data_IF_597144540546
#
_entry.id   IF_597144540546
#
_cell.length_a   1.000
_cell.length_b   1.000
_cell.length_c   1.000
_cell.angle_alpha   90.00
_cell.angle_beta   90.00
_cell.angle_gamma   90.00
#
_symmetry.space_group_name_H-M   'P 1'
#
loop_
_entity.id
_entity.type
_entity.pdbx_description
1 polymer ?
#
# COMPACT_ATOMS: atom_id res chain seq x y z
N UNK A 1 -31.69 -18.30 -12.75
CA UNK A 1 -30.89 -17.93 -11.40
C UNK A 1 -29.79 -17.40 -10.86
N UNK A 2 -28.93 -17.32 -12.13
CA UNK A 2 -27.45 -16.77 -12.08
C UNK A 2 -27.33 -15.43 -12.78
N UNK A 3 -28.46 -14.89 -13.98
CA UNK A 3 -28.71 -13.77 -14.44
C UNK A 3 -28.69 -12.85 -13.58
N UNK A 4 -29.54 -12.58 -12.55
CA UNK A 4 -30.11 -11.79 -11.51
C UNK A 4 -28.98 -11.55 -11.00
N UNK A 5 -28.07 -12.52 -10.15
CA UNK A 5 -27.04 -11.97 -9.19
C UNK A 5 -25.86 -11.43 -9.85
N UNK A 6 -25.95 -11.57 -11.08
CA UNK A 6 -24.74 -10.36 -12.29
C UNK A 6 -25.17 -9.21 -12.07
N UNK A 7 -26.49 -9.05 -12.32
CA UNK A 7 -27.28 -7.75 -12.69
C UNK A 7 -27.33 -7.06 -10.92
N UNK A 8 -27.70 -7.67 -10.22
CA UNK A 8 -27.28 -6.62 -8.96
C UNK A 8 -25.90 -6.72 -8.56
N UNK A 9 -24.64 -7.60 -8.66
CA UNK A 9 -23.39 -7.15 -8.77
C UNK A 9 -23.51 -5.77 -9.44
N UNK A 10 -23.83 -5.68 -10.83
CA UNK A 10 -23.54 -4.38 -12.20
C UNK A 10 -24.07 -3.71 -11.36
N UNK A 11 -25.41 -3.09 -11.19
CA UNK A 11 -26.17 -2.45 -10.29
C UNK A 11 -25.37 -1.63 -9.36
N UNK A 12 -24.77 -2.27 -8.74
CA UNK A 12 -24.04 -2.03 -7.36
C UNK A 12 -23.03 -1.22 -8.05
N UNK A 13 -22.27 -1.47 -8.46
CA UNK A 13 -20.80 -1.08 -9.09
C UNK A 13 -21.40 0.57 -10.20
N UNK A 14 -22.61 0.37 -10.78
CA UNK A 14 -23.16 1.25 -11.23
C UNK A 14 -23.47 2.91 -11.11
N UNK A 15 -23.81 2.70 -9.30
CA UNK A 15 -24.20 3.56 -8.63
C UNK A 15 -22.84 4.44 -7.64
N UNK A 16 -21.67 3.84 -7.86
CA UNK A 16 -20.86 4.68 -7.38
C UNK A 16 -20.11 5.40 -8.52
N UNK A 17 -20.50 5.29 -9.72
CA UNK A 17 -20.18 5.90 -11.21
C UNK A 17 -20.30 7.15 -11.35
N UNK A 18 -21.49 7.86 -10.48
CA UNK A 18 -22.41 9.36 -10.64
C UNK A 18 -22.43 10.22 -9.56
N UNK A 19 -21.44 10.55 -8.67
CA UNK A 19 -21.09 11.48 -7.86
C UNK A 19 -19.90 11.95 -8.05
N UNK A 20 -19.70 12.63 -9.32
CA UNK A 20 -18.68 13.58 -9.33
C UNK A 20 -19.44 14.93 -10.04
N UNK A 21 -19.82 15.80 -8.37
CA UNK A 21 -20.07 16.87 -8.32
C UNK A 21 -20.49 16.98 -7.33
N UNK A 22 -19.41 18.27 -6.88
CA UNK A 22 -19.65 18.79 -5.22
C UNK A 22 -20.58 18.79 -4.51
N UNK A 23 -20.67 18.42 -3.03
CA UNK A 23 -21.25 18.88 -2.12
C UNK A 23 -22.42 17.51 -1.81
N UNK A 24 -22.18 16.72 -1.49
CA UNK A 24 -22.46 15.71 -0.61
C UNK A 24 -21.98 14.77 0.29
N UNK A 25 -21.04 15.53 0.99
CA UNK A 25 -20.44 14.64 2.35
C UNK A 25 -21.37 14.86 3.41
N UNK A 26 -22.40 15.31 3.41
CA UNK A 26 -23.58 14.92 4.62
C UNK A 26 -24.42 14.19 5.03
N UNK A 27 -24.79 13.55 4.10
CA UNK A 27 -25.97 12.71 4.01
C UNK A 27 -26.23 10.81 3.95
N UNK A 28 -25.02 10.48 3.63
CA UNK A 28 -24.65 9.10 3.17
C UNK A 28 -24.20 8.40 4.76
N UNK A 29 -23.14 9.80 5.84
CA UNK A 29 -23.08 8.52 6.75
C UNK A 29 -23.70 8.37 7.69
N UNK A 30 -25.52 8.70 8.08
CA UNK A 30 -26.20 8.35 8.55
C UNK A 30 -26.92 7.06 8.59
N UNK A 31 -26.98 6.39 7.29
CA UNK A 31 -27.48 5.65 7.00
C UNK A 31 -26.91 3.73 7.25
N UNK A 32 -25.68 4.11 6.66
CA UNK A 32 -24.63 2.51 6.48
C UNK A 32 -25.02 2.41 8.13
N UNK A 33 -25.24 2.66 9.70
CA UNK A 33 -24.74 1.99 10.91
C UNK A 33 -26.46 1.43 10.82
N UNK A 34 -26.68 2.30 10.37
CA UNK A 34 -28.52 0.83 10.64
C UNK A 34 -29.13 0.13 9.96
N UNK A 35 -28.02 -0.29 8.77
CA UNK A 35 -28.58 -1.70 7.70
C UNK A 35 -27.20 -2.04 7.69
N UNK A 36 -26.12 -2.40 8.32
CA UNK A 36 -25.13 -3.38 7.74
C UNK A 36 -24.16 -3.37 8.55
N UNK A 37 -24.10 -3.31 9.18
CA UNK A 37 -22.98 -2.86 10.85
C UNK A 37 -22.55 -4.53 11.64
N UNK A 38 -24.70 -5.20 12.51
CA UNK A 38 -23.92 -6.56 12.80
C UNK A 38 -23.75 -7.82 11.75
N UNK A 39 -24.20 -7.55 10.17
CA UNK A 39 -23.81 -8.68 10.17
C UNK A 39 -23.14 -8.71 8.67
N UNK A 40 -21.99 -8.13 8.88
CA UNK A 40 -21.23 -8.18 7.37
C UNK A 40 -20.11 -9.22 8.44
N UNK A 41 -19.41 -10.71 7.50
CA UNK A 41 -18.89 -11.64 7.84
C UNK A 41 -17.19 -10.66 7.81
N UNK A 42 -16.72 -10.81 8.80
CA UNK A 42 -15.25 -10.41 9.22
C UNK A 42 -14.44 -10.46 8.51
N UNK A 43 -14.20 -11.52 6.93
CA UNK A 43 -13.51 -11.91 6.13
C UNK A 43 -13.99 -10.74 4.78
N UNK A 44 -15.16 -10.32 4.64
CA UNK A 44 -15.59 -9.16 3.72
C UNK A 44 -15.06 -8.19 4.59
N UNK A 45 -14.88 -7.89 5.88
CA UNK A 45 -14.43 -6.64 6.03
C UNK A 45 -12.87 -6.18 5.93
N UNK A 46 -12.22 -7.64 6.02
CA UNK A 46 -10.59 -7.80 5.48
C UNK A 46 -10.37 -7.35 4.65
N UNK A 47 -11.01 -7.97 3.21
CA UNK A 47 -11.47 -7.34 2.03
C UNK A 47 -11.81 -6.27 1.77
N UNK A 48 -12.64 -5.54 2.85
CA UNK A 48 -13.40 -3.93 2.24
C UNK A 48 -11.48 -3.43 2.60
N UNK A 49 -11.10 -3.53 4.17
CA UNK A 49 -9.58 -2.85 4.16
C UNK A 49 -8.58 -3.34 3.60
N UNK A 50 -8.59 -4.15 2.54
CA UNK A 50 -7.47 -4.43 1.39
C UNK A 50 -8.19 -3.40 0.36
N UNK A 51 -9.17 -3.81 -0.24
CA UNK A 51 -9.83 -2.55 -1.00
C UNK A 51 -9.31 -0.80 -1.01
N UNK A 52 -9.83 -0.60 0.42
CA UNK A 52 -9.48 0.57 0.63
C UNK A 52 -7.80 1.12 0.50
N UNK A 53 -6.78 0.07 1.07
CA UNK A 53 -5.34 0.06 1.23
C UNK A 53 -5.14 0.12 -0.27
N UNK A 54 -5.65 -1.18 -1.54
CA UNK A 54 -5.06 -0.92 -2.70
C UNK A 54 -5.36 0.45 -3.13
N UNK A 55 -6.97 0.69 -3.23
CA UNK A 55 -7.35 2.73 -3.82
C UNK A 55 -6.44 3.48 -3.42
N UNK A 56 -5.79 3.79 -1.97
CA UNK A 56 -4.80 4.29 -1.07
C UNK A 56 -3.69 4.57 -2.12
N UNK A 57 -3.22 3.42 -2.26
CA UNK A 57 -1.56 3.03 -3.30
C UNK A 57 -2.03 3.86 -4.58
N UNK A 58 -2.93 3.04 -5.39
CA UNK A 58 -3.00 3.54 -6.88
C UNK A 58 -3.32 4.72 -6.65
N UNK A 59 -4.34 6.02 -6.11
CA UNK A 59 -4.19 7.27 -5.55
C UNK A 59 -3.26 7.83 -5.40
N UNK A 60 -2.40 7.32 -4.98
CA UNK A 60 -1.33 7.91 -4.46
C UNK A 60 0.06 8.46 -5.51
N UNK A 61 -0.34 7.65 -7.01
CA UNK A 61 0.79 7.76 -7.60
C UNK A 61 1.66 7.26 -7.98
N UNK A 62 2.86 7.12 -8.66
CA UNK A 62 3.86 6.12 -9.00
C UNK A 62 4.75 6.45 -7.95
N UNK A 63 4.65 7.27 -6.87
CA UNK A 63 5.63 7.65 -5.95
C UNK A 63 5.91 6.71 -4.84
N UNK A 64 4.59 5.96 -4.27
CA UNK A 64 4.60 4.93 -3.76
C UNK A 64 4.50 3.21 -3.96
N UNK A 65 4.08 3.70 -5.63
CA UNK A 65 4.12 1.92 -5.74
C UNK A 65 5.65 1.46 -5.90
N UNK A 66 6.19 1.92 -6.10
CA UNK A 66 7.45 1.02 -6.12
C UNK A 66 7.86 0.31 -4.79
N UNK A 67 7.60 1.12 -3.67
CA UNK A 67 7.77 0.73 -2.09
C UNK A 67 6.98 -0.24 -2.07
N UNK A 68 5.81 -0.45 -2.84
CA UNK A 68 5.06 -2.12 -2.27
C UNK A 68 5.16 -2.90 -3.31
N UNK A 69 5.85 -2.27 -4.57
CA UNK A 69 6.22 -3.65 -5.48
C UNK A 69 7.34 -4.31 -5.27
N UNK A 70 8.65 -3.89 -4.12
CA UNK A 70 9.78 -4.15 -3.88
C UNK A 70 9.43 -5.70 -2.69
N UNK A 71 8.26 -4.60 -2.03
CA UNK A 71 8.41 -5.46 -0.62
C UNK A 71 7.74 -6.31 -0.44
N UNK A 72 6.53 -6.73 -1.90
CA UNK A 72 5.58 -8.04 -2.18
C UNK A 72 6.35 -8.96 -2.48
N UNK A 73 7.29 -8.69 -2.99
CA UNK A 73 8.57 -10.22 -3.48
C UNK A 73 8.62 -10.66 -2.34
N UNK A 74 8.55 -12.38 -2.74
CA UNK A 74 8.89 -13.14 -1.87
C UNK A 74 10.51 -13.76 -1.48
N UNK A 75 11.25 -13.09 -2.32
CA UNK A 75 12.70 -12.81 -2.27
C UNK A 75 12.84 -11.20 -1.46
N UNK A 76 12.17 -10.53 -1.83
CA UNK A 76 12.73 -9.03 -1.12
C UNK A 76 12.33 -8.96 0.18
N UNK A 77 10.61 -9.30 0.02
CA UNK A 77 10.68 -8.72 1.90
C UNK A 77 11.09 -9.39 3.24
N UNK A 78 12.35 -10.07 3.20
CA UNK A 78 12.92 -10.53 4.14
C UNK A 78 14.13 -8.94 4.13
N UNK A 79 14.11 -8.51 3.15
CA UNK A 79 14.89 -6.93 3.10
C UNK A 79 14.50 -5.80 3.59
N UNK A 80 13.28 -5.46 4.65
CA UNK A 80 12.34 -4.90 5.25
C UNK A 80 12.28 -5.37 6.73
N UNK A 81 12.94 -6.55 7.28
CA UNK A 81 12.65 -7.21 8.38
C UNK A 81 13.75 -7.06 9.65
N UNK A 82 13.98 -6.93 10.42
CA UNK A 82 14.83 -6.83 11.96
C UNK A 82 16.44 -6.87 11.98
N UNK A 83 16.76 -7.80 11.17
CA UNK A 83 17.77 -9.02 10.30
C UNK A 83 18.49 -8.76 9.97
N UNK A 84 19.41 -7.80 8.65
CA UNK A 84 20.42 -8.10 7.51
C UNK A 84 21.82 -8.12 8.05
N UNK A 85 21.87 -9.27 7.72
CA UNK A 85 23.86 -9.41 7.55
C UNK A 85 23.96 -8.61 6.64
N UNK A 86 25.18 -8.88 6.60
CA UNK A 86 26.44 -8.11 5.32
C UNK A 86 26.28 -9.13 4.08
N UNK A 87 25.83 -9.73 4.13
CA UNK A 87 25.61 -11.20 3.09
C UNK A 87 23.80 -10.68 2.69
N UNK A 88 23.19 -10.40 3.20
CA UNK A 88 21.89 -9.52 2.52
C UNK A 88 21.99 -8.35 1.89
N UNK A 89 23.01 -7.62 2.06
CA UNK A 89 22.95 -6.39 1.89
C UNK A 89 22.95 -6.29 0.28
N UNK A 90 24.08 -7.32 -0.48
CA UNK A 90 24.18 -7.53 -1.93
C UNK A 90 22.93 -7.93 -2.75
N UNK A 91 21.93 -9.10 -1.80
CA UNK A 91 20.58 -9.37 -1.98
C UNK A 91 19.42 -8.43 -2.31
N UNK A 92 19.25 -7.59 -0.87
CA UNK A 92 18.34 -6.36 -1.04
C UNK A 92 18.79 -5.77 -1.50
N UNK A 93 20.06 -4.98 -2.27
CA UNK A 93 20.46 -3.86 -3.03
C UNK A 93 19.60 -4.55 -4.46
N UNK A 94 20.48 -5.84 -5.41
CA UNK A 94 19.47 -6.33 -6.62
C UNK A 94 18.17 -6.35 -6.23
N UNK A 95 17.35 -6.23 -5.95
CA UNK A 95 16.11 -6.13 -5.55
C UNK A 95 15.43 -4.61 -5.50
N UNK A 96 16.31 -3.68 -4.96
CA UNK A 96 16.36 -2.46 -5.47
C UNK A 96 16.42 -1.86 -6.76
N UNK A 97 17.22 -2.35 -7.49
CA UNK A 97 18.05 -2.34 -8.76
C UNK A 97 17.17 -1.66 -9.73
N UNK A 98 15.36 -2.18 -10.05
CA UNK A 98 14.60 -1.79 -10.15
C UNK A 98 13.88 -0.74 -10.29
N UNK A 99 14.01 -0.19 -9.11
CA UNK A 99 13.58 0.65 -8.88
C UNK A 99 14.79 1.60 -8.50
N UNK A 100 15.99 1.93 -8.78
CA UNK A 100 16.76 2.77 -8.72
C UNK A 100 16.58 4.27 -9.14
N UNK A 101 15.39 4.50 -9.73
CA UNK A 101 15.37 5.86 -10.35
C UNK A 101 14.12 6.69 -9.31
N UNK A 102 14.02 5.54 -8.36
CA UNK A 102 12.44 6.08 -7.05
C UNK A 102 14.02 6.34 -5.66
N UNK A 103 14.78 5.79 -5.63
CA UNK A 103 15.61 5.31 -4.44
C UNK A 103 17.53 6.39 -4.62
N UNK A 104 18.21 6.35 -6.08
CA UNK A 104 19.42 7.27 -6.07
C UNK A 104 18.93 8.63 -5.81
N UNK A 105 17.84 9.36 -4.77
CA UNK A 105 18.08 10.56 -3.89
C UNK A 105 18.47 10.19 -2.96
N UNK A 106 18.32 9.01 -2.01
CA UNK A 106 18.25 8.52 -0.83
C UNK A 106 20.01 8.86 -0.49
N UNK A 107 20.65 8.71 0.50
CA UNK A 107 21.45 8.49 1.16
C UNK A 107 22.77 7.25 0.78
N UNK A 108 23.49 7.55 0.21
CA UNK A 108 24.45 6.38 -0.15
C UNK A 108 24.15 5.45 -1.20
N UNK A 109 22.63 5.83 -1.81
CA UNK A 109 22.18 5.12 -3.05
C UNK A 109 22.93 5.44 -4.36
N UNK A 110 23.73 6.89 -4.90
CA UNK A 110 23.84 7.00 -5.80
C UNK A 110 25.12 6.13 -6.03
N UNK A 111 25.87 6.67 -4.62
CA UNK A 111 27.47 6.15 -4.96
C UNK A 111 27.13 3.57 -4.66
N UNK A 112 26.39 3.94 -4.33
CA UNK A 112 26.02 1.85 -4.26
C UNK A 112 25.69 1.92 -5.49
N UNK A 113 25.43 2.30 -6.55
CA UNK A 113 24.54 1.81 -7.94
C UNK A 113 26.04 2.51 -8.68
N UNK A 114 26.39 3.41 -8.57
CA UNK A 114 27.52 3.70 -9.55
C UNK A 114 29.14 2.77 -9.58
N UNK A 115 29.00 2.77 -8.33
CA UNK A 115 30.62 2.03 -7.84
C UNK A 115 30.01 0.41 -7.51
N UNK A 116 28.88 -0.18 -8.16
CA UNK A 116 28.48 -1.64 -8.17
C UNK A 116 28.08 -1.91 -6.86
N UNK A 117 26.69 -2.89 -6.91
CA UNK A 117 26.35 -3.44 -5.90
C UNK A 117 27.42 -3.95 -5.01
N UNK A 118 28.04 -3.99 -3.68
CA UNK A 118 28.54 -4.51 -3.15
C UNK A 118 28.57 -4.44 -1.72
N UNK A 119 28.66 -5.39 -0.55
CA UNK A 119 28.69 -4.90 0.55
C UNK A 119 29.05 -4.18 1.44
N UNK A 120 29.13 -2.59 1.16
CA UNK A 120 30.23 -1.84 1.01
C UNK A 120 29.48 -0.28 2.38
N UNK A 121 29.79 0.23 2.51
CA UNK A 121 29.41 1.40 3.65
C UNK A 121 28.35 2.14 2.71
N UNK A 122 28.51 2.56 1.43
CA UNK A 122 27.60 2.87 0.59
C UNK A 122 26.08 2.01 0.61
N UNK A 123 26.31 1.29 0.13
CA UNK A 123 24.53 -0.18 -0.58
C UNK A 123 24.43 -0.20 1.53
N UNK A 124 25.56 -0.25 2.40
CA UNK A 124 24.57 -0.38 3.69
C UNK A 124 23.31 0.69 4.14
N UNK A 125 24.48 1.93 3.88
CA UNK A 125 23.52 3.22 4.14
C UNK A 125 22.64 3.68 3.23
N UNK A 126 22.60 3.09 1.94
CA UNK A 126 21.31 3.37 0.89
C UNK A 126 19.75 2.29 1.41
N UNK A 127 20.50 0.72 1.59
CA UNK A 127 19.62 0.12 2.35
C UNK A 127 18.85 0.41 3.65
N UNK A 128 19.37 0.81 4.36
CA UNK A 128 18.72 1.56 5.88
C UNK A 128 18.10 3.00 5.33
N UNK A 129 18.28 3.32 4.99
CA UNK A 129 17.49 4.39 4.16
C UNK A 129 16.44 4.11 3.80
N UNK A 130 16.18 3.18 2.80
CA UNK A 130 15.16 3.01 1.78
C UNK A 130 14.80 1.72 2.61
N UNK A 131 14.92 1.34 3.60
CA UNK A 131 13.75 0.58 4.46
C UNK A 131 13.41 1.72 5.36
N UNK A 132 13.67 2.24 6.13
CA UNK A 132 13.01 3.77 6.97
C UNK A 132 12.43 4.75 5.50
N UNK A 133 12.59 5.00 4.82
CA UNK A 133 11.53 5.49 3.43
C UNK A 133 10.20 4.28 3.63
N UNK A 134 10.84 2.97 3.02
CA UNK A 134 9.68 1.93 3.00
C UNK A 134 8.34 1.56 4.24
N UNK A 135 9.30 1.53 5.48
CA UNK A 135 8.43 1.69 7.02
C UNK A 135 7.46 2.97 6.90
N UNK A 136 8.49 4.02 6.84
CA UNK A 136 7.21 5.15 6.94
C UNK A 136 6.23 5.54 5.83
N UNK A 137 6.19 4.93 4.81
CA UNK A 137 5.44 5.01 3.98
C UNK A 137 4.37 3.98 4.03
N UNK A 138 4.72 2.80 4.29
CA UNK A 138 3.49 1.68 4.74
C UNK A 138 2.89 1.90 6.16
N UNK A 139 3.25 2.52 7.24
CA UNK A 139 2.94 3.43 7.99
C UNK A 139 1.90 4.14 8.04
N UNK A 140 2.57 5.34 7.12
CA UNK A 140 1.31 6.25 6.72
C UNK A 140 0.21 6.15 5.91
N UNK A 141 0.33 4.70 5.15
CA UNK A 141 -1.04 4.33 4.04
C UNK A 141 -1.91 3.49 5.54
N UNK A 142 -1.20 2.78 6.10
CA UNK A 142 -1.94 2.10 7.16
C UNK A 142 -2.64 3.27 7.74
N UNK A 143 -2.15 4.18 8.18
CA UNK A 143 -3.25 4.82 9.35
C UNK A 143 -3.96 5.86 8.40
N UNK A 144 -4.04 6.17 7.17
CA UNK A 144 -4.99 6.47 6.33
C UNK A 144 -6.14 5.44 5.79
N UNK A 145 -5.56 4.43 5.85
CA UNK A 145 -6.62 2.90 5.55
C UNK A 145 -7.36 2.74 7.41
N UNK A 146 -6.89 3.68 8.26
CA UNK A 146 -7.18 3.56 10.03
C UNK A 146 -8.13 4.35 9.70
N UNK A 147 -7.84 5.55 9.09
CA UNK A 147 -8.77 6.66 9.46
C UNK A 147 -9.65 6.65 8.40
N UNK A 148 -9.66 6.09 6.77
CA UNK A 148 -11.10 5.77 6.41
C UNK A 148 -12.26 4.79 6.56
N UNK A 149 -11.52 3.46 7.31
CA UNK A 149 -12.63 2.70 7.67
C UNK A 149 -13.44 3.37 9.37
N UNK A 150 -12.75 3.80 10.16
CA UNK A 150 -13.27 4.75 11.01
C UNK A 150 -13.69 5.47 10.47
N UNK A 151 -13.94 6.15 9.40
CA UNK A 151 -14.66 7.48 9.04
C UNK A 151 -16.20 6.59 8.29
N UNK A 152 -15.65 5.35 7.95
CA UNK A 152 -16.89 4.61 7.29
C UNK A 152 -17.79 3.78 8.20
N UNK A 153 -17.67 4.17 9.15
CA UNK A 153 -18.09 3.40 10.75
C UNK A 153 -17.96 1.96 10.43
N UNK A 154 -16.48 1.19 9.85
CA UNK A 154 -16.28 -0.02 9.88
C UNK A 154 -15.43 -0.17 10.90
N UNK A 155 -16.21 -0.08 12.51
CA UNK A 155 -14.96 -0.65 13.63
C UNK A 155 -14.75 -1.76 13.64
N UNK A 156 -13.72 -2.14 13.73
CA UNK A 156 -12.81 -2.96 14.16
C UNK A 156 -12.65 -3.29 15.72
#
# INVERSE_FOLDING_TARGET
MKLFTILVLLFITGVFSTVHKKNVVTSVTTSLKKFILPGIPTACLKSLVGLIKWEIIVKSKQEIEWIYSWTNSSTCRKCVGTNIGLADIVVCMNCLRPHEQHICKLPGCMECFTGGIRANAACKRCLVETIYVTEAVTCMVDAKVRRTVTLLNFAV
#
